data_IF_541454976352
#
_entry.id   IF_541454976352
#
_cell.length_a   1.000
_cell.length_b   1.000
_cell.length_c   1.000
_cell.angle_alpha   90.00
_cell.angle_beta   90.00
_cell.angle_gamma   90.00
#
_symmetry.space_group_name_H-M   'P 1'
#
loop_
_entity.id
_entity.type
_entity.pdbx_description
1 polymer ?
#
# COMPACT_ATOMS: atom_id res chain seq x y z
N UNK A 1 -11.09 -17.07 39.21
CA UNK A 1 -10.45 -16.73 39.71
C UNK A 1 -9.68 -15.46 39.74
N UNK A 2 -9.52 -14.61 40.68
CA UNK A 2 -9.04 -13.36 41.18
C UNK A 2 -7.72 -13.65 41.20
N UNK A 3 -6.58 -12.89 40.89
CA UNK A 3 -5.15 -12.77 41.15
C UNK A 3 -4.43 -11.28 41.37
N UNK A 4 -5.11 -10.59 42.26
CA UNK A 4 -4.15 -9.34 42.76
C UNK A 4 -3.00 -9.63 43.14
N UNK A 5 -2.08 -8.82 43.17
CA UNK A 5 -1.26 -8.25 44.08
C UNK A 5 -0.15 -6.93 43.41
N UNK A 6 0.06 -5.87 44.03
CA UNK A 6 0.33 -4.79 44.45
C UNK A 6 1.51 -4.50 44.86
N UNK A 7 2.24 -3.64 44.98
CA UNK A 7 3.70 -3.22 45.82
C UNK A 7 5.21 -3.46 45.51
N UNK A 8 6.05 -3.14 44.98
CA UNK A 8 7.09 -2.34 45.70
C UNK A 8 7.57 -1.35 45.13
N UNK A 9 7.39 0.06 44.89
CA UNK A 9 8.67 0.80 45.99
C UNK A 9 10.12 1.11 45.26
N UNK A 10 10.91 2.27 44.57
CA UNK A 10 11.05 3.23 44.58
C UNK A 10 12.80 3.02 44.88
N UNK A 11 13.20 3.58 43.85
CA UNK A 11 14.27 4.60 44.14
C UNK A 11 15.38 5.51 43.31
N UNK A 12 15.16 6.95 43.22
CA UNK A 12 16.50 7.59 42.81
C UNK A 12 17.82 7.05 42.38
N UNK A 13 17.56 7.83 41.54
CA UNK A 13 19.02 8.30 40.91
C UNK A 13 18.82 9.53 39.96
N UNK A 14 19.62 10.69 40.94
CA UNK A 14 20.26 12.02 39.88
C UNK A 14 21.14 11.49 39.03
N UNK A 15 21.41 11.88 38.07
CA UNK A 15 22.75 12.37 37.18
C UNK A 15 22.51 13.22 36.46
N UNK A 16 22.58 14.34 36.80
CA UNK A 16 22.88 15.98 36.38
C UNK A 16 24.69 16.10 35.68
N UNK A 17 24.95 15.71 34.18
CA UNK A 17 25.93 16.45 33.77
C UNK A 17 25.84 16.71 32.46
N UNK A 18 26.19 18.39 32.21
CA UNK A 18 26.09 19.19 31.61
C UNK A 18 26.79 18.89 30.15
N UNK A 19 26.30 19.65 28.84
CA UNK A 19 26.64 19.58 27.79
C UNK A 19 27.72 20.45 27.64
N UNK A 20 29.15 19.61 26.84
CA UNK A 20 30.21 19.90 26.50
C UNK A 20 30.29 20.38 25.12
N UNK A 21 30.14 21.22 24.63
CA UNK A 21 29.89 22.06 23.34
C UNK A 21 31.18 22.32 23.05
N UNK A 22 32.56 21.75 22.37
CA UNK A 22 33.66 22.20 22.34
C UNK A 22 33.23 22.27 21.11
N UNK A 23 33.43 24.11 21.22
CA UNK A 23 33.54 25.02 19.46
C UNK A 23 35.61 24.76 19.57
N UNK A 24 36.12 23.86 18.90
CA UNK A 24 36.72 24.53 18.31
C UNK A 24 37.60 25.23 17.57
N UNK A 25 38.11 26.05 18.09
CA UNK A 25 38.34 27.18 17.09
C UNK A 25 39.71 27.19 15.81
N UNK A 26 39.41 27.42 14.95
CA UNK A 26 39.89 27.15 13.71
C UNK A 26 42.14 27.21 14.24
N UNK A 27 42.60 26.33 13.45
CA UNK A 27 43.92 26.52 12.83
C UNK A 27 44.37 25.31 12.25
N UNK A 28 44.67 25.55 11.16
CA UNK A 28 45.41 24.60 9.96
C UNK A 28 45.77 23.23 9.99
N UNK A 29 45.61 22.87 8.64
CA UNK A 29 46.19 21.76 7.92
C UNK A 29 45.24 20.45 8.14
N UNK A 30 45.09 19.97 7.11
CA UNK A 30 45.54 19.13 6.37
C UNK A 30 43.88 17.50 6.32
N UNK A 31 42.91 17.98 5.25
CA UNK A 31 42.92 17.10 4.38
C UNK A 31 42.59 15.30 5.17
N UNK A 32 40.82 15.25 5.99
CA UNK A 32 40.18 14.63 5.53
C UNK A 32 39.03 14.21 6.37
N UNK A 33 37.89 15.55 6.46
CA UNK A 33 36.42 15.42 6.58
C UNK A 33 36.31 14.07 5.91
N UNK A 34 35.32 12.98 6.39
CA UNK A 34 34.90 12.03 5.77
C UNK A 34 33.68 12.83 4.96
N UNK A 35 33.80 13.04 3.54
CA UNK A 35 32.70 13.36 2.92
C UNK A 35 31.34 12.22 3.00
N UNK A 36 30.89 12.38 4.31
CA UNK A 36 29.15 11.94 3.89
C UNK A 36 29.01 12.33 2.92
N UNK A 37 29.25 11.44 1.72
CA UNK A 37 27.71 11.09 0.60
C UNK A 37 26.53 10.50 0.94
N UNK A 38 26.05 11.53 1.13
CA UNK A 38 24.35 11.55 1.24
C UNK A 38 23.64 11.41 0.55
N UNK A 39 24.20 11.67 -1.17
CA UNK A 39 23.78 11.64 -2.21
C UNK A 39 23.46 9.87 -2.01
N UNK A 40 22.35 9.54 -0.99
CA UNK A 40 20.94 8.23 -1.79
C UNK A 40 20.10 9.31 -2.68
N UNK A 41 20.93 8.65 -4.15
CA UNK A 41 20.53 8.95 -5.21
C UNK A 41 19.08 8.26 -5.17
N UNK A 42 18.12 8.80 -5.37
CA UNK A 42 16.67 8.35 -6.29
C UNK A 42 16.91 7.35 -7.09
N UNK A 43 17.50 6.39 -7.75
CA UNK A 43 17.64 5.69 -8.93
C UNK A 43 15.85 4.94 -9.31
N UNK A 44 15.66 4.46 -8.24
CA UNK A 44 14.64 2.99 -8.70
C UNK A 44 12.85 3.65 -8.19
N UNK A 45 11.98 3.38 -8.98
CA UNK A 45 11.01 3.69 -8.76
C UNK A 45 10.39 2.39 -8.40
N UNK A 46 9.70 2.19 -7.10
CA UNK A 46 8.85 0.82 -6.40
C UNK A 46 7.13 1.29 -6.69
N UNK A 47 6.30 0.28 -7.85
CA UNK A 47 5.41 0.55 -8.25
C UNK A 47 4.39 -1.23 -7.26
N UNK A 48 3.29 -0.46 -6.50
CA UNK A 48 2.47 -1.62 -6.05
C UNK A 48 1.03 -1.62 -6.31
N UNK A 49 0.46 -3.15 -6.68
CA UNK A 49 -0.69 -2.59 -7.16
C UNK A 49 -1.20 -3.76 -6.08
N UNK A 50 -2.74 -3.44 -4.92
CA UNK A 50 -2.94 -4.44 -3.99
C UNK A 50 -4.53 -3.90 -4.05
N UNK A 51 -4.87 -5.63 -4.12
CA UNK A 51 -6.79 -5.30 -4.00
C UNK A 51 -6.90 -6.94 -3.05
N UNK A 52 -7.28 -6.48 -2.05
CA UNK A 52 -7.85 -6.86 -0.97
C UNK A 52 -9.82 -7.34 -0.73
N UNK A 53 -10.15 -8.06 -1.06
CA UNK A 53 -11.69 -8.49 -1.78
C UNK A 53 -12.11 -9.08 -0.04
N UNK A 54 -13.31 -9.90 0.27
CA UNK A 54 -14.40 -10.24 0.67
C UNK A 54 -14.58 -11.17 -0.10
N UNK A 55 -15.18 -12.66 -0.14
CA UNK A 55 -15.11 -14.02 -0.43
C UNK A 55 -15.99 -13.61 -1.33
N UNK A 56 -17.35 -13.12 -0.85
CA UNK A 56 -18.48 -12.21 -1.86
C UNK A 56 -18.47 -12.18 -2.92
N UNK A 57 -16.94 -11.18 -3.22
CA UNK A 57 -16.60 -10.66 -4.63
C UNK A 57 -16.22 -11.86 -5.14
N UNK A 58 -15.20 -12.56 -5.13
CA UNK A 58 -14.96 -14.00 -5.67
C UNK A 58 -16.32 -14.80 -6.18
N UNK A 59 -17.24 -14.84 -5.13
CA UNK A 59 -17.96 -15.74 -5.35
C UNK A 59 -19.28 -15.19 -6.35
N UNK A 60 -19.74 -14.15 -6.64
CA UNK A 60 -20.81 -14.04 -6.96
C UNK A 60 -20.18 -13.26 -8.44
N UNK A 61 -18.81 -12.38 -8.19
CA UNK A 61 -18.80 -12.14 -9.39
C UNK A 61 -17.61 -12.29 -10.29
N UNK A 62 -17.52 -12.15 -11.54
CA UNK A 62 -15.80 -11.78 -12.51
C UNK A 62 -15.55 -11.04 -11.64
N UNK A 63 -14.33 -10.76 -11.38
CA UNK A 63 -13.22 -9.70 -10.72
C UNK A 63 -12.62 -9.71 -11.88
N UNK A 64 -12.24 -8.34 -12.24
CA UNK A 64 -11.15 -7.92 -13.11
C UNK A 64 -10.42 -6.75 -12.78
N UNK A 65 -8.87 -6.48 -12.64
CA UNK A 65 -8.08 -5.92 -12.58
C UNK A 65 -7.08 -5.36 -14.05
N UNK A 66 -6.99 -4.20 -14.38
CA UNK A 66 -6.65 -3.64 -14.86
C UNK A 66 -5.26 -2.85 -14.65
N UNK A 67 -3.85 -3.39 -14.84
CA UNK A 67 -2.66 -2.32 -14.14
C UNK A 67 -1.92 -2.06 -15.60
N UNK A 68 -1.11 -0.95 -15.73
CA UNK A 68 0.06 -0.67 -16.14
C UNK A 68 1.53 -1.63 -15.85
N UNK A 69 1.40 -2.36 -16.88
CA UNK A 69 2.56 -3.38 -16.79
C UNK A 69 4.11 -2.53 -16.99
N UNK A 70 5.00 -3.35 -16.51
CA UNK A 70 6.63 -2.74 -16.47
C UNK A 70 7.03 -1.73 -18.06
N UNK A 71 6.46 -2.80 -19.49
CA UNK A 71 6.81 -2.41 -21.02
C UNK A 71 6.00 -0.71 -20.53
N UNK A 72 5.02 -0.15 -19.53
CA UNK A 72 3.89 0.95 -19.64
C UNK A 72 2.75 0.17 -20.22
N UNK A 73 2.27 -0.95 -20.91
CA UNK A 73 1.55 -1.22 -21.47
C UNK A 73 0.23 -1.94 -20.41
N UNK A 74 -0.94 -1.19 -20.82
CA UNK A 74 -1.96 -1.88 -19.99
C UNK A 74 -2.44 -3.77 -20.20
N UNK A 75 -1.67 -4.47 -18.91
CA UNK A 75 -2.76 -5.35 -18.59
C UNK A 75 -3.91 -5.66 -18.20
N UNK A 76 -4.61 -6.75 -18.26
CA UNK A 76 -6.05 -6.78 -17.68
C UNK A 76 -6.42 -8.58 -17.72
N UNK A 77 -6.83 -8.77 -16.62
CA UNK A 77 -6.73 -10.46 -15.92
C UNK A 77 -7.78 -10.31 -15.07
N UNK A 78 -8.58 -11.68 -15.07
CA UNK A 78 -9.43 -12.20 -14.25
C UNK A 78 -8.75 -12.65 -13.08
N UNK A 79 -9.05 -12.37 -11.47
CA UNK A 79 -8.55 -12.40 -10.29
C UNK A 79 -9.65 -13.12 -9.62
N UNK A 80 -9.28 -14.39 -9.43
CA UNK A 80 -10.21 -15.07 -7.89
C UNK A 80 -9.66 -15.01 -6.22
N UNK A 81 -8.65 -14.41 -6.30
CA UNK A 81 -8.39 -14.58 -5.17
C UNK A 81 -7.28 -13.07 -4.87
N UNK A 82 -7.01 -12.47 -3.36
CA UNK A 82 -6.25 -11.27 -3.74
C UNK A 82 -5.11 -11.02 -4.24
N UNK A 83 -4.57 -10.09 -4.61
CA UNK A 83 -2.96 -10.08 -5.09
C UNK A 83 -2.10 -9.11 -4.71
N UNK A 84 -1.25 -9.17 -4.53
CA UNK A 84 -0.46 -8.16 -4.51
C UNK A 84 0.54 -8.06 -5.92
N UNK A 85 0.90 -7.18 -6.43
CA UNK A 85 2.02 -6.87 -7.79
C UNK A 85 2.80 -6.03 -7.42
N UNK A 86 3.96 -6.03 -7.42
CA UNK A 86 4.84 -4.93 -7.98
C UNK A 86 6.06 -5.02 -8.46
N UNK A 87 6.18 -4.21 -9.22
CA UNK A 87 7.14 -4.01 -9.73
C UNK A 87 8.55 -2.45 -9.97
N UNK A 88 9.94 -2.81 -9.61
CA UNK A 88 10.96 -2.14 -9.56
C UNK A 88 11.37 -1.95 -10.44
N UNK A 89 11.78 -0.64 -10.88
CA UNK A 89 12.18 -0.03 -12.29
C UNK A 89 13.33 0.62 -12.11
N UNK A 90 14.15 1.55 -13.10
CA UNK A 90 14.77 2.38 -12.73
C UNK A 90 14.06 3.59 -12.92
N UNK A 91 14.27 5.02 -12.71
CA UNK A 91 13.09 5.75 -12.65
C UNK A 91 12.98 6.29 -14.17
N UNK A 92 14.63 6.32 -14.62
CA UNK A 92 14.28 7.04 -16.62
C UNK A 92 13.45 5.60 -17.53
N UNK A 93 13.64 4.22 -16.81
CA UNK A 93 12.56 3.07 -17.34
C UNK A 93 11.62 3.36 -17.29
N UNK A 94 10.91 3.29 -15.89
CA UNK A 94 9.40 3.60 -15.43
C UNK A 94 8.35 4.24 -16.32
N UNK A 95 7.30 3.42 -16.47
CA UNK A 95 6.38 4.76 -17.11
C UNK A 95 5.65 5.63 -16.99
N UNK A 96 6.00 7.02 -17.85
CA UNK A 96 5.61 8.08 -17.65
C UNK A 96 4.37 7.65 -16.54
N UNK A 97 3.38 7.17 -16.93
CA UNK A 97 1.99 7.49 -15.70
C UNK A 97 2.02 5.43 -15.76
N UNK A 98 1.23 5.27 -14.51
CA UNK A 98 0.95 3.92 -13.82
C UNK A 98 -0.38 4.06 -13.77
N UNK A 99 -1.39 2.79 -13.70
CA UNK A 99 -3.24 3.29 -13.85
C UNK A 99 -3.00 1.71 -12.94
N UNK A 100 -3.71 1.97 -12.10
CA UNK A 100 -4.61 0.85 -11.71
C UNK A 100 -6.50 0.61 -11.20
N UNK A 101 -6.87 -0.40 -11.50
CA UNK A 101 -8.98 -0.51 -12.07
C UNK A 101 -9.25 -1.96 -11.25
N UNK A 102 -10.22 -1.63 -10.40
CA UNK A 102 -10.59 -2.95 -10.42
C UNK A 102 -12.42 -2.67 -10.63
N UNK A 103 -12.91 -3.96 -11.36
CA UNK A 103 -13.91 -4.08 -11.58
C UNK A 103 -14.63 -5.29 -11.02
N UNK A 104 -15.87 -5.53 -10.48
CA UNK A 104 -16.59 -6.43 -10.22
C UNK A 104 -17.61 -6.57 -11.18
N UNK A 105 -17.84 -7.67 -11.89
CA UNK A 105 -18.91 -7.67 -13.03
C UNK A 105 -19.69 -9.22 -12.57
N UNK A 106 -21.09 -8.92 -12.24
CA UNK A 106 -22.06 -9.90 -12.32
C UNK A 106 -21.38 -11.42 -12.78
N UNK A 107 -21.35 -12.37 -12.67
CA UNK A 107 -21.35 -13.73 -12.75
C UNK A 107 -22.64 -14.02 -13.87
N UNK A 108 -22.66 -14.73 -15.10
CA UNK A 108 -23.88 -14.97 -15.85
C UNK A 108 -24.79 -16.68 -15.11
N UNK A 109 -24.10 -17.03 -14.03
CA UNK A 109 -24.59 -18.18 -13.13
C UNK A 109 -23.78 -17.93 -11.57
N UNK A 110 -24.19 -16.95 -10.79
CA UNK A 110 -23.76 -16.24 -9.54
C UNK A 110 -24.48 -17.72 -8.54
N UNK A 111 -24.30 -18.44 -7.67
CA UNK A 111 -24.86 -19.20 -6.62
C UNK A 111 -26.38 -18.69 -6.18
N UNK A 112 -27.10 -18.85 -5.78
CA UNK A 112 -28.38 -18.83 -5.02
C UNK A 112 -27.94 -17.76 -3.61
N UNK A 113 -28.52 -16.62 -3.83
CA UNK A 113 -28.74 -15.93 -1.97
C UNK A 113 -29.52 -16.47 -1.46
N UNK A 114 -28.86 -16.71 -0.15
CA UNK A 114 -29.86 -16.98 0.77
C UNK A 114 -30.36 -16.06 2.05
N UNK A 115 -31.58 -16.81 2.03
CA UNK A 115 -32.49 -16.21 2.75
C UNK A 115 -31.79 -15.67 4.47
N UNK A 116 -32.02 -14.58 4.89
CA UNK A 116 -31.23 -14.31 6.39
C UNK A 116 -29.79 -14.25 6.49
N UNK A 117 -29.39 -14.13 5.09
CA UNK A 117 -27.65 -14.49 5.16
C UNK A 117 -27.09 -12.58 4.80
N UNK A 118 -26.36 -12.48 5.93
CA UNK A 118 -25.85 -10.82 5.21
C UNK A 118 -24.49 -11.34 4.86
N UNK A 119 -23.96 -10.74 3.55
CA UNK A 119 -22.70 -10.86 2.98
C UNK A 119 -22.13 -9.74 3.10
N UNK A 120 -20.79 -10.02 3.36
CA UNK A 120 -19.79 -9.21 3.03
C UNK A 120 -19.23 -8.56 2.21
N UNK A 121 -19.03 -7.08 1.97
CA UNK A 121 -18.86 -6.60 0.25
C UNK A 121 -17.60 -5.65 0.80
N UNK A 122 -17.10 -5.80 2.12
CA UNK A 122 -15.68 -5.09 2.76
C UNK A 122 -14.70 -4.86 1.05
N UNK A 123 -14.03 -4.41 0.81
CA UNK A 123 -12.95 -4.23 -0.21
C UNK A 123 -12.01 -3.25 0.07
N UNK A 124 -10.49 -3.26 -0.01
CA UNK A 124 -9.59 -2.62 -0.55
C UNK A 124 -8.82 -2.52 -1.67
N UNK A 125 -8.74 -1.58 -1.71
CA UNK A 125 -7.59 -1.30 -3.13
C UNK A 125 -6.38 -0.02 -2.89
N UNK A 126 -5.36 -0.37 -3.97
CA UNK A 126 -4.58 0.90 -3.60
C UNK A 126 -3.66 0.45 -4.95
N UNK A 127 -3.12 1.64 -5.24
CA UNK A 127 -2.08 2.03 -6.25
C UNK A 127 -1.08 3.08 -5.06
N UNK A 128 0.36 2.37 -5.20
CA UNK A 128 1.44 2.93 -4.29
C UNK A 128 2.65 3.09 -4.91
N UNK A 129 2.95 4.69 -5.25
CA UNK A 129 4.46 4.92 -5.99
C UNK A 129 5.62 4.85 -4.88
N UNK A 130 6.34 4.62 -4.85
CA UNK A 130 7.80 5.21 -4.30
C UNK A 130 9.14 5.06 -4.44
N UNK A 131 9.65 5.85 -4.11
CA UNK A 131 11.06 5.66 -4.46
C UNK A 131 11.96 5.22 -3.82
N UNK A 132 13.01 4.32 -4.84
CA UNK A 132 14.02 4.26 -3.68
C UNK A 132 15.53 4.54 -4.20
N UNK A 133 16.15 3.93 -3.29
CA UNK A 133 17.52 4.02 -3.73
C UNK A 133 18.29 2.97 -4.47
N UNK A 134 19.24 2.64 -4.84
CA UNK A 134 20.04 1.51 -5.68
C UNK A 134 19.71 0.48 -4.54
N UNK A 135 20.36 0.07 -3.22
CA UNK A 135 20.48 -0.91 -2.31
C UNK A 135 18.71 -1.45 -2.27
N UNK A 136 17.61 -0.57 -2.79
CA UNK A 136 16.48 -1.20 -2.43
C UNK A 136 15.40 -0.71 -0.98
N UNK A 137 16.26 0.51 -0.58
CA UNK A 137 15.67 1.07 0.38
C UNK A 137 14.31 2.36 -0.06
N UNK A 138 13.67 1.92 0.62
CA UNK A 138 12.60 2.92 0.27
C UNK A 138 13.20 4.70 0.95
N UNK A 139 12.73 5.69 -0.14
CA UNK A 139 12.78 7.28 0.00
C UNK A 139 12.41 7.72 0.47
N UNK A 140 10.84 7.71 -0.49
CA UNK A 140 9.80 8.68 -0.47
C UNK A 140 8.76 8.21 -0.99
N UNK A 141 7.51 8.12 -0.56
CA UNK A 141 6.34 7.95 -1.18
C UNK A 141 5.80 8.82 -1.97
N UNK A 142 5.49 8.57 -3.12
CA UNK A 142 5.34 9.49 -4.35
C UNK A 142 3.56 9.14 -4.38
N UNK A 143 3.22 8.28 -4.63
CA UNK A 143 1.53 8.25 -4.49
C UNK A 143 1.24 7.42 -3.56
N UNK A 144 0.08 7.15 -3.25
CA UNK A 144 -0.44 6.54 -2.20
C UNK A 144 -2.29 6.68 -2.14
N UNK A 145 -3.06 5.92 -2.69
CA UNK A 145 -4.49 6.19 -2.62
C UNK A 145 -5.04 4.87 -2.07
N UNK A 146 -5.11 4.69 -0.79
CA UNK A 146 -5.60 3.48 -0.65
C UNK A 146 -7.31 3.73 -0.68
N UNK A 147 -8.46 2.87 -1.35
CA UNK A 147 -9.70 2.78 -1.18
C UNK A 147 -10.30 1.58 -0.09
N UNK A 148 -11.09 2.02 0.98
CA UNK A 148 -11.34 0.99 1.92
C UNK A 148 -12.63 1.34 2.21
N UNK A 149 -13.51 -0.04 2.31
CA UNK A 149 -15.32 0.30 2.62
C UNK A 149 -15.11 -1.40 3.28
N UNK A 150 -15.77 -0.81 4.53
CA UNK A 150 -16.33 -1.77 5.16
C UNK A 150 -18.13 -1.84 4.68
N UNK A 151 -18.41 -3.01 4.09
CA UNK A 151 -20.06 -2.84 3.69
C UNK A 151 -20.60 -4.29 3.88
N UNK A 152 -21.74 -4.20 4.90
CA UNK A 152 -22.73 -5.55 4.46
C UNK A 152 -24.19 -5.39 3.92
N UNK A 153 -24.37 -6.06 3.51
CA UNK A 153 -26.06 -6.49 2.56
C UNK A 153 -26.40 -7.45 3.22
N UNK A 154 -27.49 -7.10 3.43
CA UNK A 154 -28.75 -8.93 3.89
C UNK A 154 -29.19 -8.89 2.50
N UNK A 155 -29.73 -10.40 2.14
CA UNK A 155 -29.79 -11.35 1.08
C UNK A 155 -30.95 -10.36 -0.11
N UNK A 156 -31.76 -9.85 0.53
CA UNK A 156 -32.87 -9.09 -0.40
C UNK A 156 -32.11 -8.11 -1.18
N UNK A 157 -31.32 -7.16 -0.45
CA UNK A 157 -30.35 -6.28 -1.14
C UNK A 157 -29.66 -6.54 -2.09
N UNK A 158 -29.03 -7.87 -1.28
CA UNK A 158 -27.76 -8.18 -2.65
C UNK A 158 -28.16 -8.64 -3.42
N UNK A 159 -29.32 -9.73 -3.80
CA UNK A 159 -29.77 -9.87 -4.77
C UNK A 159 -30.03 -9.07 -5.63
N UNK A 160 -30.67 -7.86 -5.48
CA UNK A 160 -30.85 -6.25 -6.45
C UNK A 160 -29.46 -5.47 -6.85
N UNK A 161 -28.31 -5.78 -5.99
CA UNK A 161 -26.84 -5.14 -6.37
C UNK A 161 -25.93 -6.09 -7.09
N UNK A 162 -27.08 -7.90 -7.27
CA UNK A 162 -26.07 -8.38 -8.15
C UNK A 162 -26.27 -8.26 -9.49
N UNK A 163 -27.60 -7.30 -10.18
CA UNK A 163 -27.67 -7.21 -11.12
C UNK A 163 -26.76 -6.06 -12.07
N UNK A 164 -25.93 -5.43 -11.38
CA UNK A 164 -24.84 -4.42 -11.67
C UNK A 164 -23.05 -4.49 -11.43
N UNK A 165 -22.91 -3.77 -12.38
CA UNK A 165 -21.18 -3.98 -12.45
C UNK A 165 -20.77 -2.73 -11.51
N UNK A 166 -19.77 -3.30 -10.45
CA UNK A 166 -18.90 -2.40 -9.52
C UNK A 166 -17.89 -1.65 -9.82
N UNK A 167 -17.54 -0.56 -10.05
CA UNK A 167 -16.10 -0.15 -9.97
C UNK A 167 -15.72 0.24 -8.71
N UNK A 168 -14.59 -0.81 -8.18
CA UNK A 168 -14.20 -1.25 -6.76
C UNK A 168 -12.85 0.14 -6.51
N UNK A 169 -12.41 0.40 -7.95
CA UNK A 169 -11.30 1.15 -7.30
C UNK A 169 -10.92 1.60 -9.04
N UNK A 170 -9.94 3.18 -9.22
CA UNK A 170 -9.91 3.29 -10.68
C UNK A 170 -9.11 4.72 -10.02
N UNK A 171 -7.57 4.50 -10.30
CA UNK A 171 -6.44 5.76 -9.85
C UNK A 171 -5.52 5.23 -10.87
N UNK A 172 -4.98 6.79 -11.25
CA UNK A 172 -3.74 6.97 -12.04
C UNK A 172 -2.79 7.65 -11.44
N UNK A 173 -1.34 7.90 -11.23
CA UNK A 173 -0.44 8.77 -11.25
C UNK A 173 0.59 8.70 -12.36
N UNK A 174 0.89 9.92 -12.41
CA UNK A 174 2.29 10.49 -13.36
C UNK A 174 3.31 10.30 -12.39
N UNK A 175 4.74 9.81 -13.10
CA UNK A 175 6.05 9.42 -12.77
C UNK A 175 6.60 10.84 -13.14
N UNK A 176 7.49 11.37 -12.54
CA UNK A 176 7.77 12.90 -12.80
C UNK A 176 9.39 12.09 -12.67
N UNK A 177 10.04 11.75 -13.73
CA UNK A 177 11.20 11.31 -14.50
C UNK A 177 11.70 12.44 -13.85
#
# INVERSE_FOLDING_TARGET
MKKNSRFFLVLMAIFAITPAAILTSCKDNDDDDPVVDDSQVTLKVKITYSVDLADTWYEFYNVEITYTGSDGNSETKIIQENQEESMTLFKNEAPDTVAFKVIAKPKDTPPEVEDGKVYSLDHSANLSVVTMTEDGKEVTALFSEPTNATLKSGGDAFRQALQKERQLYNRSYSIKK
#
